data_IF_879434811286
#
_entry.id   IF_879434811286
#
_cell.length_a   1.000
_cell.length_b   1.000
_cell.length_c   1.000
_cell.angle_alpha   90.00
_cell.angle_beta   90.00
_cell.angle_gamma   90.00
#
_symmetry.space_group_name_H-M   'P 1'
#
loop_
_entity.id
_entity.type
_entity.pdbx_description
1 polymer ?
#
# COMPACT_ATOMS: atom_id res chain seq x y z
N UNK A 1 -43.56 -16.22 -13.97
CA UNK A 1 -42.37 -15.48 -13.94
C UNK A 1 -42.23 -14.42 -13.01
N UNK A 2 -40.92 -14.15 -12.52
CA UNK A 2 -40.75 -13.32 -11.31
C UNK A 2 -41.02 -12.38 -11.53
N UNK A 3 -41.90 -11.52 -10.58
CA UNK A 3 -42.28 -9.54 -10.27
C UNK A 3 -41.00 -8.92 -11.04
N UNK A 4 -42.02 -8.32 -12.25
CA UNK A 4 -40.77 -6.92 -13.21
C UNK A 4 -40.30 -7.90 -14.34
N UNK A 5 -40.49 -9.04 -14.37
CA UNK A 5 -40.13 -9.82 -15.80
C UNK A 5 -40.62 -10.39 -16.25
N UNK A 6 -42.25 -9.56 -17.18
CA UNK A 6 -43.17 -10.29 -17.01
C UNK A 6 -42.40 -10.71 -19.11
N UNK A 7 -41.89 -9.68 -19.66
CA UNK A 7 -41.48 -9.24 -21.23
C UNK A 7 -40.29 -10.64 -21.14
N UNK A 8 -39.65 -11.10 -20.48
CA UNK A 8 -38.60 -12.53 -20.60
C UNK A 8 -39.41 -13.56 -21.00
N UNK A 9 -38.69 -14.08 -21.86
CA UNK A 9 -39.55 -15.82 -22.47
C UNK A 9 -39.21 -16.63 -21.61
N UNK A 10 -38.10 -16.75 -20.65
CA UNK A 10 -38.21 -17.78 -19.76
C UNK A 10 -37.18 -17.94 -18.42
N UNK A 11 -37.28 -18.73 -17.43
CA UNK A 11 -36.21 -18.57 -16.54
C UNK A 11 -34.80 -18.45 -16.72
N UNK A 12 -34.27 -18.56 -18.01
CA UNK A 12 -33.16 -18.67 -18.09
C UNK A 12 -32.40 -17.03 -18.26
N UNK A 13 -33.65 -16.32 -19.03
CA UNK A 13 -32.87 -14.77 -18.66
C UNK A 13 -33.64 -13.95 -17.71
N UNK A 14 -33.54 -14.57 -16.29
CA UNK A 14 -33.92 -14.29 -15.15
C UNK A 14 -32.73 -14.49 -14.24
N UNK A 15 -32.02 -13.47 -13.46
CA UNK A 15 -31.29 -13.83 -12.25
C UNK A 15 -31.54 -14.53 -11.21
N UNK A 16 -30.54 -15.27 -10.95
CA UNK A 16 -30.64 -16.21 -9.60
C UNK A 16 -31.63 -15.43 -8.51
N UNK A 17 -31.73 -14.40 -8.23
CA UNK A 17 -31.88 -13.76 -7.40
C UNK A 17 -33.78 -13.23 -7.58
N UNK A 18 -34.04 -12.85 -8.73
CA UNK A 18 -35.68 -13.01 -9.34
C UNK A 18 -36.03 -14.47 -9.12
N UNK A 19 -35.55 -15.72 -9.16
CA UNK A 19 -35.56 -16.74 -9.80
C UNK A 19 -36.02 -17.27 -8.23
N UNK A 20 -35.54 -16.86 -7.14
CA UNK A 20 -35.30 -17.24 -5.57
C UNK A 20 -36.69 -16.80 -5.17
N UNK A 21 -36.65 -15.02 -5.48
CA UNK A 21 -37.58 -14.59 -5.08
C UNK A 21 -39.30 -15.14 -5.51
N UNK A 22 -39.21 -15.70 -6.72
CA UNK A 22 -40.33 -15.89 -7.69
C UNK A 22 -40.64 -17.43 -6.57
N UNK A 23 -39.27 -18.46 -6.64
CA UNK A 23 -39.59 -19.84 -5.66
C UNK A 23 -40.46 -19.42 -4.04
N UNK A 24 -39.85 -18.12 -3.46
CA UNK A 24 -40.24 -18.32 -2.51
C UNK A 24 -41.82 -17.35 -2.10
N UNK A 25 -42.03 -16.85 -3.66
CA UNK A 25 -43.84 -15.97 -3.69
C UNK A 25 -45.05 -17.00 -3.98
N UNK A 26 -44.28 -17.75 -5.13
CA UNK A 26 -45.38 -18.56 -5.72
C UNK A 26 -45.45 -19.80 -5.00
N UNK A 27 -47.32 -19.63 -5.40
CA UNK A 27 -48.00 -21.22 -4.12
C UNK A 27 -47.85 -22.30 -4.83
N UNK A 28 -47.27 -22.53 -5.95
CA UNK A 28 -46.83 -23.79 -7.13
C UNK A 28 -45.41 -24.65 -6.60
N UNK A 29 -44.79 -23.65 -5.24
CA UNK A 29 -43.18 -24.60 -5.44
C UNK A 29 -43.89 -25.10 -3.45
N UNK A 30 -44.33 -26.50 -3.58
CA UNK A 30 -44.27 -27.11 -2.43
C UNK A 30 -43.15 -27.43 -1.38
N UNK A 31 -42.85 -26.52 -1.03
CA UNK A 31 -41.43 -26.27 -0.24
C UNK A 31 -41.29 -25.33 1.08
N UNK A 32 -40.49 -25.39 1.93
CA UNK A 32 -40.29 -24.49 3.49
C UNK A 32 -39.44 -23.95 2.63
N UNK A 33 -40.52 -22.24 1.96
CA UNK A 33 -39.81 -20.85 2.07
C UNK A 33 -39.03 -19.95 3.50
N UNK A 34 -39.01 -20.65 4.75
CA UNK A 34 -38.12 -20.33 5.27
C UNK A 34 -36.51 -20.44 5.19
N UNK A 35 -36.37 -22.08 3.95
CA UNK A 35 -34.85 -22.15 3.20
C UNK A 35 -34.74 -21.18 2.02
N UNK A 36 -35.44 -20.72 1.87
CA UNK A 36 -35.46 -20.03 0.48
C UNK A 36 -34.68 -18.61 1.09
N UNK A 37 -35.51 -18.12 1.95
CA UNK A 37 -35.45 -16.75 2.54
C UNK A 37 -33.87 -16.74 3.57
N UNK A 38 -33.77 -18.11 4.04
CA UNK A 38 -32.19 -17.51 4.60
C UNK A 38 -31.19 -17.97 3.35
N UNK A 39 -31.18 -18.34 2.15
CA UNK A 39 -30.37 -18.14 1.14
C UNK A 39 -30.28 -16.56 0.51
N UNK A 40 -31.65 -16.55 0.49
CA UNK A 40 -31.75 -14.83 0.29
C UNK A 40 -31.33 -13.87 0.88
N UNK A 41 -31.34 -13.97 1.88
CA UNK A 41 -30.73 -13.46 3.23
C UNK A 41 -28.98 -13.53 3.08
N UNK A 42 -28.21 -14.55 2.81
CA UNK A 42 -26.85 -14.99 2.44
C UNK A 42 -26.47 -13.79 1.45
N UNK A 43 -27.37 -14.34 0.73
CA UNK A 43 -26.83 -13.11 -0.69
C UNK A 43 -27.40 -11.43 -0.55
N UNK A 44 -27.61 -11.33 0.15
CA UNK A 44 -28.06 -9.85 0.42
C UNK A 44 -26.36 -9.65 2.14
N UNK A 45 -26.43 -10.21 2.78
CA UNK A 45 -25.09 -9.92 3.70
C UNK A 45 -24.12 -9.81 2.84
N UNK A 46 -23.29 -10.55 1.62
CA UNK A 46 -22.52 -10.08 1.12
C UNK A 46 -22.45 -9.23 -0.13
N UNK A 47 -23.63 -9.12 -0.69
CA UNK A 47 -23.72 -7.81 -1.85
C UNK A 47 -24.24 -6.51 -0.55
N UNK A 48 -24.19 -6.08 0.76
CA UNK A 48 -24.09 -5.27 1.59
C UNK A 48 -22.53 -5.04 2.25
N UNK A 49 -22.17 -6.06 2.47
CA UNK A 49 -20.41 -6.04 2.53
C UNK A 49 -19.75 -5.20 1.89
N UNK A 50 -18.82 -4.41 2.38
CA UNK A 50 -18.35 -3.14 2.13
C UNK A 50 -16.84 -3.40 1.68
N UNK A 51 -16.81 -4.79 2.14
CA UNK A 51 -15.48 -5.22 1.69
C UNK A 51 -15.10 -6.76 0.74
N UNK A 52 -17.00 -7.32 0.36
CA UNK A 52 -16.81 -8.77 -0.13
C UNK A 52 -16.02 -9.87 0.53
N UNK A 53 -15.82 -9.45 1.68
CA UNK A 53 -15.07 -10.42 2.34
C UNK A 53 -15.89 -11.27 3.51
N UNK A 54 -15.90 -12.73 3.71
CA UNK A 54 -16.59 -13.59 4.38
C UNK A 54 -15.67 -14.50 5.22
N UNK A 55 -16.10 -14.82 6.27
CA UNK A 55 -14.84 -15.85 6.76
C UNK A 55 -14.94 -17.07 6.39
N UNK A 56 -14.44 -17.93 7.00
CA UNK A 56 -14.53 -19.49 6.55
C UNK A 56 -15.71 -20.08 7.63
N UNK A 57 -16.34 -19.61 8.76
CA UNK A 57 -17.16 -19.98 9.57
C UNK A 57 -18.52 -19.65 9.12
N UNK A 58 -18.70 -18.35 8.16
CA UNK A 58 -19.41 -18.00 7.61
C UNK A 58 -19.77 -18.55 6.15
N UNK A 59 -19.08 -18.74 5.55
CA UNK A 59 -18.60 -19.59 3.99
C UNK A 59 -19.48 -21.23 4.67
N UNK A 60 -19.18 -21.78 5.46
CA UNK A 60 -19.58 -23.22 5.82
C UNK A 60 -20.96 -23.10 6.31
N UNK A 61 -21.73 -21.64 6.87
CA UNK A 61 -23.24 -21.98 7.39
C UNK A 61 -23.90 -21.67 5.91
N UNK A 62 -23.00 -20.89 5.42
CA UNK A 62 -24.38 -20.85 3.94
C UNK A 62 -23.68 -22.01 2.90
N UNK A 63 -23.21 -22.69 2.93
CA UNK A 63 -23.14 -24.03 2.45
C UNK A 63 -24.05 -25.12 2.86
N UNK A 64 -23.80 -24.73 4.42
CA UNK A 64 -25.43 -25.90 5.09
C UNK A 64 -26.75 -25.66 4.90
N UNK A 65 -26.99 -23.98 4.44
CA UNK A 65 -28.12 -23.07 4.18
C UNK A 65 -28.56 -23.68 2.72
N UNK A 66 -27.55 -23.47 1.53
CA UNK A 66 -27.75 -23.86 0.07
C UNK A 66 -28.04 -25.17 0.56
N UNK A 67 -27.21 -26.40 0.84
CA UNK A 67 -27.67 -27.18 0.84
C UNK A 67 -29.16 -27.93 1.49
N UNK A 68 -29.47 -27.06 2.52
CA UNK A 68 -30.74 -27.22 3.30
C UNK A 68 -31.87 -27.13 1.67
N UNK A 69 -31.99 -26.10 0.99
CA UNK A 69 -32.58 -25.50 0.29
C UNK A 69 -33.02 -26.57 -0.64
N UNK A 70 -31.89 -27.08 -1.42
CA UNK A 70 -31.86 -28.14 -2.71
C UNK A 70 -32.43 -29.32 -1.86
N UNK A 71 -32.16 -29.70 -1.02
CA UNK A 71 -32.66 -30.51 -0.62
C UNK A 71 -34.49 -30.70 -0.45
N UNK A 72 -34.94 -29.78 -1.06
CA UNK A 72 -36.58 -29.64 -1.20
C UNK A 72 -36.60 -29.61 -2.43
N UNK A 73 -35.90 -30.18 -3.51
CA UNK A 73 -35.84 -30.63 -4.88
C UNK A 73 -35.35 -31.90 -4.62
N UNK A 74 -34.77 -32.82 -4.00
CA UNK A 74 -34.20 -33.92 -4.31
C UNK A 74 -35.20 -35.27 -5.37
N UNK A 75 -36.45 -35.09 -5.23
CA UNK A 75 -37.06 -35.74 -6.80
C UNK A 75 -36.95 -35.20 -7.85
N UNK A 76 -35.99 -34.47 -8.24
CA UNK A 76 -35.93 -33.92 -10.01
C UNK A 76 -33.98 -34.25 -9.85
N UNK A 77 -33.82 -35.60 -10.41
CA UNK A 77 -32.64 -35.68 -10.99
C UNK A 77 -31.86 -34.41 -11.40
N UNK A 78 -32.37 -33.52 -12.16
CA UNK A 78 -31.60 -31.92 -12.66
C UNK A 78 -30.97 -31.90 -11.92
N UNK A 79 -31.42 -31.44 -10.90
CA UNK A 79 -31.05 -30.76 -9.30
C UNK A 79 -30.00 -31.53 -8.46
N UNK A 80 -30.65 -33.06 -8.42
CA UNK A 80 -29.71 -34.22 -7.30
C UNK A 80 -28.61 -33.69 -8.29
N UNK A 81 -27.90 -33.95 -9.90
CA UNK A 81 -26.86 -33.85 -10.28
C UNK A 81 -26.03 -32.36 -10.15
N UNK A 82 -26.94 -31.23 -10.12
CA UNK A 82 -26.33 -30.47 -10.29
C UNK A 82 -25.96 -30.07 -8.59
N UNK A 83 -26.54 -30.83 -7.28
CA UNK A 83 -26.07 -30.85 -6.06
C UNK A 83 -24.68 -30.76 -5.87
N UNK A 84 -24.49 -32.37 -6.82
CA UNK A 84 -23.27 -33.14 -6.18
C UNK A 84 -21.82 -32.07 -7.27
N UNK A 85 -22.55 -31.08 -8.25
CA UNK A 85 -21.28 -30.65 -8.42
C UNK A 85 -20.73 -29.26 -7.25
N UNK A 86 -22.45 -28.58 -7.22
CA UNK A 86 -22.12 -27.41 -5.94
C UNK A 86 -21.44 -28.10 -4.22
N UNK A 87 -21.82 -29.11 -4.19
CA UNK A 87 -20.81 -30.18 -3.15
C UNK A 87 -19.67 -30.38 -3.21
N UNK A 88 -19.21 -30.70 -4.29
CA UNK A 88 -17.93 -30.40 -5.20
C UNK A 88 -17.31 -29.64 -4.96
N UNK A 89 -17.51 -28.24 -5.27
CA UNK A 89 -17.35 -26.77 -5.23
C UNK A 89 -17.01 -26.55 -4.38
N UNK A 90 -18.02 -26.74 -3.29
CA UNK A 90 -18.04 -26.13 -1.61
C UNK A 90 -17.14 -26.98 -0.61
N UNK A 91 -16.73 -27.69 -1.45
CA UNK A 91 -16.32 -29.26 -0.31
C UNK A 91 -14.14 -29.02 -1.12
N UNK A 92 -14.50 -28.13 -2.10
CA UNK A 92 -13.17 -28.28 -2.59
C UNK A 92 -12.35 -27.20 -1.98
N UNK A 93 -10.68 -27.45 -1.99
CA UNK A 93 -9.78 -26.41 -1.45
C UNK A 93 -9.80 -25.29 -2.29
N UNK A 94 -10.15 -23.78 -2.00
CA UNK A 94 -10.10 -22.54 -2.44
C UNK A 94 -8.50 -21.70 -2.07
N UNK A 95 -7.71 -22.09 -1.71
CA UNK A 95 -6.76 -22.07 -1.50
C UNK A 95 -6.47 -21.65 -2.91
N UNK A 96 -6.15 -20.19 -2.80
CA UNK A 96 -5.09 -19.71 -4.55
C UNK A 96 -3.54 -20.13 -4.18
N UNK A 97 -3.41 -20.94 -4.94
CA UNK A 97 -1.81 -21.37 -5.14
C UNK A 97 -1.04 -19.95 -5.66
N UNK A 98 -1.03 -19.50 -4.60
CA UNK A 98 0.03 -18.03 -5.15
C UNK A 98 1.26 -18.45 -5.66
N UNK A 99 1.66 -19.02 -7.16
CA UNK A 99 3.07 -19.23 -7.19
C UNK A 99 4.13 -18.20 -6.89
N UNK A 100 4.84 -18.51 -5.82
CA UNK A 100 5.81 -17.25 -5.68
C UNK A 100 6.01 -16.22 -6.52
N UNK A 101 5.81 -15.14 -5.60
CA UNK A 101 6.08 -13.58 -6.10
C UNK A 101 4.90 -13.10 -7.24
N UNK A 102 3.76 -12.25 -7.22
CA UNK A 102 2.97 -11.56 -8.11
C UNK A 102 4.12 -10.87 -8.57
N UNK A 103 4.17 -11.23 -10.04
CA UNK A 103 4.85 -10.43 -10.78
C UNK A 103 4.33 -9.15 -10.93
N UNK A 104 5.18 -8.11 -10.31
CA UNK A 104 4.16 -6.59 -10.04
C UNK A 104 4.11 -6.14 -11.82
N UNK A 105 3.26 -5.50 -12.33
CA UNK A 105 3.41 -5.07 -13.52
C UNK A 105 3.64 -4.06 -13.80
N UNK A 106 5.09 -3.37 -13.18
CA UNK A 106 6.42 -3.15 -13.14
C UNK A 106 7.72 -3.31 -13.80
N UNK A 107 7.44 -3.26 -15.14
CA UNK A 107 9.12 -3.38 -15.70
C UNK A 107 9.66 -5.15 -15.53
N UNK A 108 9.41 -6.11 -16.27
CA UNK A 108 10.40 -6.85 -16.02
C UNK A 108 12.01 -6.77 -17.03
N UNK A 109 13.08 -6.25 -16.13
CA UNK A 109 14.19 -5.78 -16.23
C UNK A 109 14.67 -7.59 -16.10
N UNK A 110 14.93 -7.96 -16.74
CA UNK A 110 15.86 -9.12 -17.15
C UNK A 110 17.09 -8.52 -16.20
N UNK A 111 17.12 -9.26 -14.80
CA UNK A 111 18.33 -8.69 -13.58
C UNK A 111 17.73 -7.56 -13.23
N UNK A 112 16.95 -7.86 -12.19
CA UNK A 112 17.02 -6.87 -11.10
C UNK A 112 18.61 -7.19 -10.91
N UNK A 113 19.34 -6.18 -10.88
CA UNK A 113 20.79 -5.55 -10.08
C UNK A 113 20.45 -5.44 -8.64
N UNK A 114 20.14 -6.49 -8.36
CA UNK A 114 20.21 -6.01 -6.40
C UNK A 114 21.62 -5.76 -6.10
N UNK A 115 21.24 -4.32 -5.69
CA UNK A 115 22.50 -3.35 -5.04
C UNK A 115 22.98 -4.61 -3.93
N UNK A 116 24.33 -4.74 -3.61
CA UNK A 116 24.57 -5.25 -2.34
C UNK A 116 24.56 -4.10 -1.21
N UNK A 117 24.74 -4.51 -0.43
CA UNK A 117 24.52 -3.39 1.32
C UNK A 117 26.03 -2.99 0.77
N UNK A 118 27.17 -3.08 0.10
CA UNK A 118 28.41 -2.34 -0.13
C UNK A 118 28.02 -0.76 -0.90
N UNK A 119 26.76 -1.89 -2.43
CA UNK A 119 27.05 -0.22 -2.95
C UNK A 119 26.27 0.58 -2.58
N UNK A 120 24.75 0.11 -1.65
CA UNK A 120 24.09 0.98 -1.06
C UNK A 120 24.82 1.79 -0.30
N UNK A 121 25.99 1.44 0.60
CA UNK A 121 26.52 2.29 1.77
C UNK A 121 27.25 3.24 0.53
N UNK A 122 27.54 3.23 -0.27
CA UNK A 122 28.62 3.81 -1.46
C UNK A 122 28.04 4.77 -2.17
N UNK A 123 26.54 4.42 -2.58
CA UNK A 123 25.79 5.33 -3.03
C UNK A 123 25.43 6.67 -1.87
N UNK A 124 25.01 5.82 -0.64
CA UNK A 124 24.86 7.33 0.42
C UNK A 124 25.81 7.94 0.66
N UNK A 125 26.63 7.43 0.83
CA UNK A 125 28.22 7.95 0.82
C UNK A 125 28.43 9.18 0.20
N UNK A 126 28.45 8.94 -1.16
CA UNK A 126 28.29 9.80 -2.38
C UNK A 126 27.46 10.92 -2.28
N UNK A 127 26.00 10.50 -1.94
CA UNK A 127 24.98 11.56 -1.67
C UNK A 127 25.07 12.37 -1.13
N UNK A 128 25.48 11.95 0.33
CA UNK A 128 26.05 12.91 1.46
C UNK A 128 27.05 13.74 1.29
N UNK A 129 27.97 13.47 0.60
CA UNK A 129 29.25 14.36 0.41
C UNK A 129 28.79 15.21 -0.51
N UNK A 130 27.99 15.04 -1.52
CA UNK A 130 27.50 15.83 -2.72
C UNK A 130 26.36 17.15 -1.51
N UNK A 131 25.93 16.17 -0.73
CA UNK A 131 24.88 17.53 -0.14
C UNK A 131 25.52 18.32 0.50
N UNK A 132 26.71 17.85 1.13
CA UNK A 132 27.53 18.82 2.35
C UNK A 132 28.42 19.50 1.18
N UNK A 133 29.00 19.56 0.47
CA UNK A 133 29.70 20.10 -0.93
C UNK A 133 28.97 21.49 -1.12
N UNK A 134 27.37 20.76 -1.08
CA UNK A 134 26.15 21.95 -2.01
C UNK A 134 26.08 23.06 -0.85
N UNK A 135 26.24 22.39 0.82
CA UNK A 135 26.31 23.20 1.73
C UNK A 135 27.01 24.28 1.79
N UNK A 136 28.37 23.49 1.71
CA UNK A 136 29.76 24.58 1.60
C UNK A 136 29.23 25.12 0.83
N UNK A 137 29.62 25.21 -0.37
CA UNK A 137 29.17 26.20 -1.41
C UNK A 137 28.78 27.27 -1.35
N UNK A 138 27.10 27.14 -1.20
CA UNK A 138 26.01 27.89 -0.03
C UNK A 138 26.71 28.72 0.80
N UNK A 139 26.87 28.25 1.46
CA UNK A 139 27.50 28.84 2.66
C UNK A 139 28.96 29.67 2.45
N UNK A 140 29.92 29.47 1.42
CA UNK A 140 30.93 29.90 0.96
C UNK A 140 30.66 31.46 0.17
N UNK A 141 29.37 31.34 -0.92
CA UNK A 141 28.60 32.32 -1.58
C UNK A 141 28.38 33.48 -0.79
N UNK A 142 27.76 33.46 0.12
CA UNK A 142 26.98 34.08 1.23
C UNK A 142 28.21 34.70 2.49
N UNK A 143 28.15 36.46 2.44
CA UNK A 143 28.88 36.95 3.41
C UNK A 143 28.18 36.54 4.66
N UNK A 144 26.87 36.26 4.95
CA UNK A 144 26.33 36.16 6.42
C UNK A 144 25.52 34.83 6.23
N UNK A 145 26.04 34.10 6.61
CA UNK A 145 25.17 32.49 7.14
C UNK A 145 23.89 32.64 6.99
N UNK A 146 22.72 32.69 6.28
CA UNK A 146 21.50 32.44 6.47
C UNK A 146 20.88 30.97 7.61
N UNK A 147 19.83 31.48 8.11
CA UNK A 147 19.72 30.86 9.33
C UNK A 147 18.97 29.14 8.54
N UNK A 148 18.61 29.24 7.29
CA UNK A 148 18.47 27.99 6.97
C UNK A 148 19.27 26.95 6.34
N UNK A 149 20.40 27.52 6.03
CA UNK A 149 21.52 26.38 5.96
C UNK A 149 22.07 26.26 7.01
N UNK A 150 21.76 27.40 8.44
CA UNK A 150 22.28 26.30 9.39
C UNK A 150 21.91 25.13 9.56
N UNK A 151 20.28 25.30 9.82
CA UNK A 151 19.18 24.54 10.16
C UNK A 151 19.18 23.05 9.36
N UNK A 152 19.91 23.22 7.95
CA UNK A 152 19.44 22.33 6.75
C UNK A 152 21.41 21.39 7.82
N UNK A 153 22.19 22.33 8.18
CA UNK A 153 23.37 21.21 8.20
C UNK A 153 23.09 20.78 9.80
N UNK A 154 22.25 21.26 10.47
CA UNK A 154 22.01 21.05 11.62
C UNK A 154 21.06 19.39 11.84
N UNK A 155 20.49 19.41 10.96
CA UNK A 155 19.76 18.27 10.35
C UNK A 155 20.64 17.00 9.88
N UNK A 156 21.86 17.07 8.72
CA UNK A 156 22.63 16.29 8.55
C UNK A 156 23.58 16.08 9.57
N UNK A 157 23.49 16.94 10.45
CA UNK A 157 25.12 16.63 11.78
C UNK A 157 24.18 15.53 13.01
N UNK A 158 22.79 15.83 13.17
CA UNK A 158 21.56 15.06 14.25
C UNK A 158 21.92 13.36 12.99
N UNK A 159 21.42 13.51 11.68
CA UNK A 159 21.57 12.44 10.92
C UNK A 159 22.71 11.61 10.98
N UNK A 160 23.97 11.92 10.99
CA UNK A 160 25.14 11.45 10.94
C UNK A 160 25.88 10.86 12.20
N UNK A 161 25.18 11.51 13.60
CA UNK A 161 25.14 11.00 15.03
C UNK A 161 24.21 9.92 15.35
N UNK A 162 23.08 9.47 14.68
CA UNK A 162 22.54 8.20 14.07
C UNK A 162 22.85 7.30 13.37
N UNK A 163 24.14 7.55 12.30
CA UNK A 163 24.29 6.85 11.80
C UNK A 163 26.33 6.67 11.57
N UNK A 164 26.91 5.54 12.30
CA UNK A 164 28.33 5.83 12.99
C UNK A 164 28.96 5.21 11.55
N UNK A 165 28.61 4.83 10.84
CA UNK A 165 29.76 4.07 9.52
C UNK A 165 29.29 5.51 8.13
N UNK A 166 28.51 6.29 8.46
CA UNK A 166 28.65 7.53 7.41
C UNK A 166 29.24 8.76 8.08
N UNK A 167 29.19 8.83 9.27
CA UNK A 167 29.86 9.84 10.31
C UNK A 167 31.40 9.95 10.43
N UNK A 168 31.68 8.71 10.10
CA UNK A 168 33.42 8.07 9.98
C UNK A 168 33.63 8.45 9.04
N UNK A 169 32.99 7.98 7.69
CA UNK A 169 33.52 8.52 6.07
C UNK A 169 33.63 10.05 5.96
N UNK A 170 32.88 10.93 6.92
CA UNK A 170 32.21 12.19 6.27
C UNK A 170 33.01 13.04 7.46
N UNK A 171 33.51 12.54 8.55
CA UNK A 171 34.05 13.39 9.23
C UNK A 171 34.88 14.74 8.92
N UNK A 172 36.03 14.63 8.10
CA UNK A 172 37.09 15.82 7.33
C UNK A 172 35.30 16.68 6.52
N UNK A 173 34.63 16.23 6.00
CA UNK A 173 33.93 17.65 5.12
C UNK A 173 32.76 18.20 6.52
N UNK A 174 32.29 17.85 7.34
CA UNK A 174 31.64 18.30 8.25
C UNK A 174 33.00 19.35 9.42
N UNK A 175 34.28 18.62 9.60
CA UNK A 175 34.83 19.73 10.11
C UNK A 175 35.05 21.09 9.02
N UNK A 176 35.38 20.85 8.45
CA UNK A 176 35.52 21.80 7.23
C UNK A 176 34.24 23.03 6.49
N UNK A 177 33.24 22.38 6.83
CA UNK A 177 32.06 23.10 6.80
C UNK A 177 31.95 23.54 8.86
N UNK A 178 32.13 23.07 9.46
CA UNK A 178 32.35 23.70 10.58
C UNK A 178 33.59 24.85 10.94
N UNK A 179 34.48 24.28 10.23
CA UNK A 179 35.50 25.85 10.10
C UNK A 179 35.14 26.92 9.15
N UNK A 180 34.56 26.93 8.07
CA UNK A 180 33.89 27.68 7.61
C UNK A 180 32.33 28.57 8.27
N UNK A 181 31.53 28.21 8.93
CA UNK A 181 30.68 28.74 9.93
C UNK A 181 31.92 29.23 11.31
N UNK A 182 32.26 28.98 11.71
CA UNK A 182 33.10 29.73 12.80
C UNK A 182 33.77 31.33 12.01
N UNK A 183 33.87 30.95 10.67
CA UNK A 183 34.69 31.69 9.89
C UNK A 183 33.92 32.91 10.04
N UNK A 184 32.77 32.69 9.97
CA UNK A 184 31.53 33.79 9.61
C UNK A 184 30.74 34.25 11.00
N UNK A 185 30.79 33.36 12.15
CA UNK A 185 30.80 33.79 13.41
C UNK A 185 31.32 35.07 13.66
N UNK A 186 32.92 35.05 12.91
CA UNK A 186 33.64 36.25 13.42
C UNK A 186 33.72 37.51 12.97
N UNK A 187 32.53 38.37 13.78
CA UNK A 187 32.83 39.88 13.41
C UNK A 187 33.93 40.21 13.85
N UNK A 188 35.01 40.85 13.65
CA UNK A 188 35.98 41.29 14.08
C UNK A 188 36.94 41.57 14.85
N UNK A 189 38.33 41.20 15.06
CA UNK A 189 39.41 41.83 15.42
C UNK A 189 40.40 42.58 14.81
N UNK A 190 39.96 44.07 15.27
CA UNK A 190 40.67 45.24 15.03
C UNK A 190 41.83 45.19 14.42
N UNK A 191 42.32 45.92 13.26
CA UNK A 191 43.68 46.34 13.20
C UNK A 191 43.81 48.39 13.12
N UNK A 192 44.94 48.50 14.02
CA UNK A 192 45.22 49.99 14.53
C UNK A 192 45.78 50.50 13.61
N UNK A 193 44.95 52.01 12.69
CA UNK A 193 45.74 52.75 11.60
C UNK A 193 46.48 53.70 12.74
N UNK A 194 48.01 53.43 12.97
CA UNK A 194 48.29 54.90 13.26
C UNK A 194 48.85 55.98 11.71
N UNK A 195 49.20 57.08 12.46
CA UNK A 195 49.45 57.92 11.78
C UNK A 195 49.75 58.12 10.26
N UNK A 196 49.54 59.05 9.82
CA UNK A 196 50.34 59.52 8.70
C UNK A 196 50.90 61.38 9.10
N UNK A 197 51.94 61.46 8.64
CA UNK A 197 52.31 62.94 8.89
C UNK A 197 52.36 63.82 7.75
N UNK A 198 52.96 65.06 8.45
CA UNK A 198 53.03 65.93 7.25
C UNK A 198 53.27 66.61 5.70
N UNK A 199 52.71 67.35 5.42
CA UNK A 199 53.04 68.60 4.30
C UNK A 199 52.32 69.71 4.17
N UNK A 200 52.51 70.74 4.57
CA UNK A 200 53.16 72.00 4.06
C UNK A 200 53.52 72.10 2.52
N UNK A 201 52.95 73.29 2.27
CA UNK A 201 52.54 74.89 2.45
C UNK A 201 52.12 75.60 1.81
#
# INVERSE_FOLDING_TARGET
MPRGLADKTGPEECDAVALLSLINSCDHFMIDRKKVTEVIRCRNEIMHSSEMKVSSLWLRDFQMKIQNFLNEFKNIPEIVAAYARIEQLLTSDWAVHIPAEDQLDGCEYETGVYLSESQVNEIEMELLKEKLQEIYLQAQEQDVLPEDILNRLEVVKEFLRNNEDLRNGLTEDIQKLDSLHLQHQKPGSKEPGAQTPEGKA
#
